data_IF_966648555448
#
_entry.id   IF_966648555448
#
_cell.length_a   1.000
_cell.length_b   1.000
_cell.length_c   1.000
_cell.angle_alpha   90.00
_cell.angle_beta   90.00
_cell.angle_gamma   90.00
#
_symmetry.space_group_name_H-M   'P 1'
#
loop_
_entity.id
_entity.type
_entity.pdbx_description
1 polymer ?
#
# COMPACT_ATOMS: atom_id res chain seq x y z
N UNK A 1 19.13 -0.95 13.57
CA UNK A 1 20.05 -0.39 15.11
C UNK A 1 21.70 0.01 14.57
N UNK A 2 22.09 1.35 15.44
CA UNK A 2 23.32 1.26 15.21
C UNK A 2 23.47 1.77 16.94
N UNK A 3 24.90 1.84 17.53
CA UNK A 3 25.21 2.13 18.76
C UNK A 3 23.99 1.79 20.04
N UNK A 4 22.81 0.79 19.75
CA UNK A 4 21.83 0.45 20.92
C UNK A 4 20.75 1.34 20.36
N UNK A 5 20.94 2.21 19.54
CA UNK A 5 19.07 2.90 19.25
C UNK A 5 18.76 2.11 17.87
N UNK A 6 17.41 2.33 17.78
CA UNK A 6 16.57 1.82 16.73
C UNK A 6 16.91 3.08 15.41
N UNK A 7 16.97 3.04 14.91
CA UNK A 7 17.35 4.05 13.33
C UNK A 7 16.13 4.39 12.54
N UNK A 8 15.62 3.81 12.19
CA UNK A 8 14.61 2.93 11.55
C UNK A 8 13.68 1.69 11.27
N UNK A 9 12.17 1.92 10.98
CA UNK A 9 11.74 0.69 11.32
C UNK A 9 10.56 0.90 9.90
N UNK A 10 10.49 0.04 9.13
CA UNK A 10 10.05 -0.34 7.76
C UNK A 10 9.28 -1.49 7.58
N UNK A 11 8.09 -1.42 7.15
CA UNK A 11 7.33 -2.71 7.07
C UNK A 11 7.33 -3.17 5.34
N UNK A 12 7.07 -4.25 5.31
CA UNK A 12 6.67 -5.23 3.43
C UNK A 12 5.69 -5.72 3.60
N UNK A 13 4.48 -6.56 2.81
CA UNK A 13 3.87 -7.06 3.11
C UNK A 13 3.96 -7.58 1.67
N UNK A 14 4.17 -9.40 1.49
CA UNK A 14 4.58 -9.95 0.19
C UNK A 14 3.48 -10.89 0.34
N UNK A 15 3.06 -11.24 -1.02
CA UNK A 15 2.26 -12.63 -1.09
C UNK A 15 2.57 -13.97 0.12
N UNK A 16 1.81 -14.68 -0.48
CA UNK A 16 2.54 -16.05 0.30
C UNK A 16 3.11 -16.67 -0.45
N UNK A 17 4.33 -17.00 0.23
CA UNK A 17 5.04 -17.96 -0.43
C UNK A 17 4.98 -19.58 0.18
N UNK A 18 5.72 -20.66 -0.13
CA UNK A 18 5.05 -21.77 0.59
C UNK A 18 5.84 -22.21 1.11
N UNK A 19 6.92 -21.46 2.14
CA UNK A 19 7.47 -22.14 3.19
C UNK A 19 8.04 -20.43 3.99
N UNK A 20 7.91 -20.23 5.31
CA UNK A 20 8.75 -19.11 5.66
C UNK A 20 9.58 -18.53 5.45
N UNK A 21 10.46 -19.07 5.37
CA UNK A 21 11.78 -19.80 4.98
C UNK A 21 12.40 -18.86 3.83
N UNK A 22 11.51 -19.16 2.88
CA UNK A 22 11.71 -18.72 1.41
C UNK A 22 10.98 -17.49 1.53
N UNK A 23 10.29 -17.21 2.07
CA UNK A 23 9.31 -15.77 2.14
C UNK A 23 10.62 -14.76 2.83
N UNK A 24 11.22 -14.61 4.10
CA UNK A 24 12.07 -14.16 4.74
C UNK A 24 13.43 -14.41 3.96
N UNK A 25 13.67 -15.26 2.96
CA UNK A 25 14.86 -15.08 2.15
C UNK A 25 14.88 -14.36 1.06
N UNK A 26 13.33 -14.22 0.70
CA UNK A 26 12.99 -13.05 -0.49
C UNK A 26 12.93 -11.52 -0.09
N UNK A 27 12.46 -11.40 1.12
CA UNK A 27 12.19 -10.18 1.69
C UNK A 27 13.59 -9.63 1.46
N UNK A 28 14.76 -10.34 2.58
CA UNK A 28 15.83 -9.94 2.56
C UNK A 28 16.43 -9.70 1.50
N UNK A 29 16.34 -10.57 0.21
CA UNK A 29 17.25 -10.07 -0.65
C UNK A 29 16.52 -9.17 -1.46
N UNK A 30 15.19 -9.01 -1.37
CA UNK A 30 14.86 -7.72 -2.48
C UNK A 30 14.88 -6.51 -1.83
N UNK A 31 15.14 -6.46 -0.44
CA UNK A 31 15.28 -5.11 0.70
C UNK A 31 16.98 -4.90 0.38
N UNK A 32 17.79 -5.93 0.50
CA UNK A 32 19.28 -5.39 0.23
C UNK A 32 19.61 -4.82 -1.44
N UNK A 33 19.27 -5.91 -2.22
CA UNK A 33 19.72 -5.49 -3.31
C UNK A 33 19.09 -4.37 -4.25
N UNK A 34 17.60 -3.92 -3.54
CA UNK A 34 16.88 -2.50 -4.26
C UNK A 34 17.92 -1.21 -3.28
N UNK A 35 18.46 -1.72 -2.75
CA UNK A 35 18.71 -0.58 -1.61
C UNK A 35 20.44 0.09 -1.65
N UNK A 36 21.44 -0.93 -2.17
CA UNK A 36 22.62 -1.25 -2.38
C UNK A 36 23.25 -1.35 -0.91
N UNK A 37 23.02 -1.53 0.04
CA UNK A 37 22.94 -1.33 1.15
C UNK A 37 23.65 -2.80 1.85
N UNK A 38 24.98 -2.53 2.42
CA UNK A 38 25.33 -3.81 3.10
C UNK A 38 26.00 -3.68 4.80
N UNK A 39 25.07 -3.98 5.66
CA UNK A 39 25.14 -3.96 6.90
C UNK A 39 26.05 -5.30 7.15
N UNK A 40 26.76 -4.49 8.55
CA UNK A 40 27.97 -6.03 8.82
C UNK A 40 27.47 -7.12 9.71
N UNK A 41 26.20 -7.05 10.23
CA UNK A 41 24.94 -8.48 10.63
C UNK A 41 23.73 -8.11 10.68
N UNK A 42 23.47 -8.91 9.25
CA UNK A 42 21.86 -8.94 9.80
C UNK A 42 20.83 -10.05 10.63
N UNK A 43 20.58 -9.52 11.53
CA UNK A 43 19.57 -10.92 12.41
C UNK A 43 18.13 -11.03 11.79
N UNK A 44 18.27 -12.20 11.74
CA UNK A 44 16.99 -12.76 10.87
C UNK A 44 16.58 -13.98 11.91
N UNK A 45 14.93 -14.32 11.89
CA UNK A 45 14.18 -15.08 12.98
C UNK A 45 14.66 -17.12 12.35
N UNK A 46 14.99 -16.82 11.31
CA UNK A 46 15.30 -18.47 11.06
C UNK A 46 16.26 -18.55 9.98
N UNK A 47 17.02 -19.66 9.71
CA UNK A 47 17.92 -19.87 8.69
C UNK A 47 17.22 -19.43 7.13
N UNK A 48 18.53 -18.84 6.39
CA UNK A 48 18.05 -18.47 5.16
C UNK A 48 18.75 -19.22 3.98
N UNK A 49 18.05 -19.77 3.26
CA UNK A 49 18.73 -21.12 2.16
C UNK A 49 20.10 -20.73 1.75
N UNK A 50 20.05 -19.56 1.29
CA UNK A 50 20.86 -19.30 0.30
C UNK A 50 22.32 -18.21 1.22
N UNK A 51 22.08 -18.10 2.40
CA UNK A 51 22.56 -16.84 3.06
C UNK A 51 24.19 -16.56 3.00
N UNK A 52 25.06 -17.58 2.64
CA UNK A 52 26.06 -17.23 1.95
C UNK A 52 26.64 -16.75 0.86
N UNK A 53 25.68 -17.52 0.26
CA UNK A 53 25.61 -17.44 -1.38
C UNK A 53 25.86 -15.57 -1.80
N UNK A 54 24.31 -15.27 -1.27
CA UNK A 54 23.78 -13.86 -0.98
C UNK A 54 24.93 -13.06 -0.39
N UNK A 55 25.38 -13.16 0.49
CA UNK A 55 26.46 -13.10 1.20
C UNK A 55 27.63 -12.18 0.68
N UNK A 56 28.04 -13.50 -0.55
CA UNK A 56 29.23 -13.45 -1.14
C UNK A 56 28.63 -12.42 -2.42
N UNK A 57 27.43 -12.32 -2.89
CA UNK A 57 26.85 -11.49 -4.18
C UNK A 57 27.07 -10.18 -3.53
N UNK A 58 26.39 -9.76 -2.23
CA UNK A 58 26.57 -8.46 -1.43
C UNK A 58 27.95 -7.93 -1.31
N UNK A 59 28.84 -8.90 -1.21
CA UNK A 59 30.35 -8.42 -1.41
C UNK A 59 31.10 -7.84 -2.55
N UNK A 60 30.13 -8.70 -3.77
CA UNK A 60 30.55 -8.22 -5.07
C UNK A 60 30.43 -6.68 -5.64
N UNK A 61 28.99 -6.48 -5.04
CA UNK A 61 28.30 -5.71 -5.50
C UNK A 61 28.86 -4.04 -4.60
N UNK A 62 29.11 -4.42 -2.94
CA UNK A 62 29.20 -3.68 -1.97
C UNK A 62 30.55 -3.05 -1.37
N UNK A 63 31.53 -3.94 -1.84
CA UNK A 63 33.06 -4.39 -1.23
C UNK A 63 32.80 -4.79 0.15
N UNK A 64 31.77 -5.10 0.58
CA UNK A 64 31.33 -5.74 1.98
C UNK A 64 30.88 -6.79 2.72
N UNK A 65 30.92 -7.01 3.32
CA UNK A 65 30.92 -8.86 3.62
C UNK A 65 29.75 -8.66 4.89
N UNK A 66 28.36 -8.75 4.48
CA UNK A 66 27.22 -9.04 5.50
C UNK A 66 27.09 -10.74 5.97
N UNK A 67 27.25 -10.83 7.03
CA UNK A 67 26.64 -12.13 7.69
C UNK A 67 25.04 -12.37 8.33
N UNK A 68 24.47 -13.23 7.85
CA UNK A 68 23.14 -13.20 8.50
C UNK A 68 23.30 -14.00 9.50
N UNK A 69 22.60 -14.06 10.56
CA UNK A 69 22.81 -15.30 11.92
C UNK A 69 21.23 -15.31 12.36
N UNK A 70 20.95 -16.19 13.06
CA UNK A 70 20.00 -16.12 13.75
C UNK A 70 20.02 -16.47 15.09
N UNK A 71 19.76 -15.58 15.86
CA UNK A 71 20.51 -15.46 17.34
C UNK A 71 19.50 -16.78 18.06
N UNK A 72 20.74 -16.95 19.09
CA UNK A 72 19.93 -18.08 20.05
C UNK A 72 20.00 -17.51 21.48
N UNK A 73 20.74 -16.83 21.90
CA UNK A 73 21.18 -16.00 22.95
C UNK A 73 21.21 -14.87 23.06
N UNK A 74 20.91 -13.51 24.56
CA UNK A 74 21.44 -12.74 24.59
C UNK A 74 20.50 -11.83 23.84
N UNK A 75 20.66 -10.36 23.87
CA UNK A 75 19.74 -9.62 23.18
C UNK A 75 19.80 -9.20 22.03
N UNK A 76 20.89 -9.95 21.25
CA UNK A 76 19.89 -10.31 20.00
C UNK A 76 18.88 -11.32 19.63
N UNK A 77 18.42 -11.73 20.61
CA UNK A 77 17.14 -12.86 20.33
C UNK A 77 15.75 -12.16 20.58
N UNK A 78 16.25 -11.01 21.86
CA UNK A 78 15.00 -10.07 21.94
C UNK A 78 14.91 -9.13 20.78
N UNK A 79 15.81 -8.74 20.00
CA UNK A 79 15.43 -7.58 18.84
C UNK A 79 14.79 -8.59 17.85
N UNK A 80 15.26 -9.95 17.18
CA UNK A 80 14.39 -10.16 16.69
C UNK A 80 13.50 -10.77 17.34
N UNK A 81 12.80 -11.27 18.36
CA UNK A 81 11.39 -11.40 18.97
C UNK A 81 10.53 -9.75 18.95
N UNK A 82 11.17 -9.00 19.40
CA UNK A 82 10.67 -7.32 18.68
C UNK A 82 10.40 -7.20 17.43
N UNK A 83 11.15 -7.44 16.60
CA UNK A 83 11.05 -7.27 15.24
C UNK A 83 9.72 -8.24 14.86
N UNK A 84 9.65 -9.67 15.33
CA UNK A 84 8.37 -10.55 15.09
C UNK A 84 6.95 -10.38 15.62
N UNK A 85 7.24 -9.35 16.69
CA UNK A 85 6.10 -9.10 17.32
C UNK A 85 5.33 -7.87 16.51
N UNK A 86 5.76 -6.76 16.02
CA UNK A 86 5.64 -5.70 15.52
C UNK A 86 5.43 -6.39 13.96
N UNK A 87 6.05 -7.15 13.08
CA UNK A 87 5.36 -8.16 12.25
C UNK A 87 4.12 -8.35 12.23
N UNK A 88 3.97 -9.51 13.44
CA UNK A 88 2.35 -9.39 13.78
C UNK A 88 1.37 -8.66 13.72
N UNK A 89 1.64 -7.61 14.45
CA UNK A 89 0.85 -6.43 14.84
C UNK A 89 0.11 -5.96 13.78
N UNK A 90 1.30 -5.65 12.64
CA UNK A 90 1.52 -4.99 11.67
C UNK A 90 0.58 -5.61 10.67
N UNK A 91 0.68 -6.86 10.58
CA UNK A 91 -0.30 -7.53 9.89
C UNK A 91 -1.69 -8.02 9.95
N UNK A 92 -2.00 -7.73 11.21
CA UNK A 92 -3.46 -8.15 12.13
C UNK A 92 -3.92 -6.93 11.40
N UNK A 93 -3.35 -5.56 11.79
CA UNK A 93 -3.87 -4.13 11.54
C UNK A 93 -3.90 -4.12 9.68
N UNK A 94 -3.13 -4.47 8.84
CA UNK A 94 -3.67 -4.94 7.92
C UNK A 94 -4.56 -5.72 7.05
N UNK A 95 -4.46 -6.90 7.72
CA UNK A 95 -5.84 -7.72 7.54
C UNK A 95 -7.42 -7.19 8.28
N UNK A 96 -7.19 -6.77 9.18
CA UNK A 96 -8.12 -6.16 9.49
C UNK A 96 -8.78 -5.14 8.59
N UNK A 97 -7.91 -4.24 8.23
CA UNK A 97 -8.41 -3.34 7.39
C UNK A 97 -8.99 -3.77 6.11
N UNK A 98 -8.47 -4.33 5.74
CA UNK A 98 -8.82 -4.92 4.59
C UNK A 98 -10.16 -5.72 4.55
N UNK A 99 -10.64 -6.75 5.54
CA UNK A 99 -11.41 -7.27 5.48
C UNK A 99 -12.96 -6.14 6.21
N UNK A 100 -12.54 -5.40 6.74
CA UNK A 100 -13.17 -3.59 6.90
C UNK A 100 -13.79 -3.69 5.45
N UNK A 101 -12.72 -3.01 4.73
CA UNK A 101 -12.89 -2.48 2.97
C UNK A 101 -14.14 -3.52 2.93
N UNK A 102 -13.54 -4.74 2.71
CA UNK A 102 -14.23 -6.09 1.57
C UNK A 102 -15.83 -6.34 2.24
N UNK A 103 -15.91 -5.66 3.80
CA UNK A 103 -17.22 -5.95 4.33
C UNK A 103 -18.00 -4.71 4.05
N UNK A 104 -17.44 -3.41 4.02
CA UNK A 104 -18.35 -2.06 3.13
C UNK A 104 -18.58 -2.53 2.09
N UNK A 105 -17.74 -2.80 0.90
CA UNK A 105 -18.41 -3.24 -0.52
C UNK A 105 -19.30 -3.88 0.07
N UNK A 106 -19.17 -5.60 0.05
CA UNK A 106 -20.34 -6.02 0.31
C UNK A 106 -21.65 -5.60 0.40
N UNK A 107 -21.70 -4.70 1.71
CA UNK A 107 -22.73 -3.80 2.31
C UNK A 107 -23.41 -3.02 1.75
N UNK A 108 -22.56 -2.19 0.51
CA UNK A 108 -23.16 -1.32 -0.07
C UNK A 108 -23.52 -1.93 -1.57
N UNK A 109 -23.05 -3.08 -2.27
CA UNK A 109 -22.96 -3.66 -2.94
C UNK A 109 -25.21 -4.09 -2.72
N UNK A 110 -25.28 -4.89 -1.41
CA UNK A 110 -26.72 -5.48 -0.98
C UNK A 110 -27.32 -4.12 -0.83
N UNK A 111 -26.85 -3.24 0.08
CA UNK A 111 -27.71 -1.94 -0.17
C UNK A 111 -28.36 -1.28 -1.61
N UNK A 112 -27.66 -1.22 -2.52
CA UNK A 112 -27.79 -0.47 -4.12
C UNK A 112 -28.59 -1.87 -5.01
N UNK A 113 -28.71 -2.96 -3.70
CA UNK A 113 -29.21 -4.20 -4.90
C UNK A 113 -28.39 -4.60 -6.24
N UNK A 114 -27.19 -4.51 -5.91
CA UNK A 114 -25.77 -5.08 -7.61
C UNK A 114 -25.38 -6.29 -6.79
N UNK A 115 -26.05 -7.11 -8.24
CA UNK A 115 -25.00 -8.35 -8.82
C UNK A 115 -23.99 -9.02 -7.73
N UNK A 116 -23.05 -7.53 -7.88
CA UNK A 116 -21.80 -7.79 -7.14
C UNK A 116 -21.14 -6.91 -6.46
N UNK A 117 -20.33 -6.88 -5.75
CA UNK A 117 -20.23 -5.26 -4.72
C UNK A 117 -19.25 -4.73 -5.53
N UNK A 118 -19.31 -3.77 -5.73
CA UNK A 118 -18.20 -2.33 -6.21
C UNK A 118 -17.09 -2.51 -6.55
N UNK A 119 -16.66 -2.74 -7.68
CA UNK A 119 -14.83 -2.34 -7.62
C UNK A 119 -14.58 -1.29 -7.78
N UNK A 120 -15.31 -0.27 -8.90
CA UNK A 120 -15.09 0.58 -8.73
C UNK A 120 -16.32 2.18 -8.63
N UNK A 121 -15.99 2.87 -7.57
CA UNK A 121 -16.74 4.23 -7.49
C UNK A 121 -15.99 5.34 -7.72
N UNK A 122 -17.06 6.07 -8.27
CA UNK A 122 -16.91 7.48 -8.32
C UNK A 122 -18.05 8.39 -8.00
N UNK A 123 -17.47 9.16 -7.46
CA UNK A 123 -18.27 10.56 -6.40
C UNK A 123 -18.01 11.90 -7.12
N UNK A 124 -18.69 12.64 -7.28
CA UNK A 124 -18.65 13.97 -8.04
C UNK A 124 -19.25 14.91 -6.67
N UNK A 125 -18.81 16.26 -6.96
CA UNK A 125 -18.88 17.24 -5.95
C UNK A 125 -19.08 18.44 -6.82
N UNK A 126 -19.80 19.17 -6.64
CA UNK A 126 -20.11 20.86 -7.35
C UNK A 126 -19.35 21.56 -6.15
N UNK A 127 -18.85 22.43 -6.49
CA UNK A 127 -18.18 23.78 -5.66
C UNK A 127 -18.02 24.75 -7.00
N UNK A 128 -18.85 26.33 -6.34
CA UNK A 128 -18.88 27.14 -6.67
C UNK A 128 -17.77 28.46 -6.51
N UNK A 129 -17.00 28.69 -6.98
CA UNK A 129 -15.84 29.58 -6.76
C UNK A 129 -16.21 31.09 -7.11
N UNK A 130 -16.17 31.51 -5.58
CA UNK A 130 -16.60 33.02 -5.81
C UNK A 130 -17.63 33.58 -6.70
N UNK A 131 -18.67 32.91 -7.22
CA UNK A 131 -20.15 33.26 -8.07
C UNK A 131 -19.67 33.39 -9.53
N UNK A 132 -18.62 33.22 -9.68
CA UNK A 132 -18.60 33.19 -11.73
C UNK A 132 -18.07 31.94 -12.63
N UNK A 133 -17.43 30.44 -11.51
CA UNK A 133 -17.03 29.80 -11.68
C UNK A 133 -17.10 28.49 -11.39
N UNK A 134 -18.23 27.72 -11.94
CA UNK A 134 -19.03 26.69 -11.38
C UNK A 134 -17.94 25.23 -11.75
N UNK A 135 -16.98 24.54 -10.59
CA UNK A 135 -16.24 23.39 -11.13
C UNK A 135 -16.48 22.01 -10.16
N UNK A 136 -17.19 21.11 -10.55
CA UNK A 136 -16.91 19.69 -10.33
C UNK A 136 -15.60 19.18 -10.16
N UNK A 137 -15.60 18.51 -9.23
CA UNK A 137 -14.29 17.56 -8.57
C UNK A 137 -15.36 15.65 -9.10
N UNK A 138 -14.43 15.16 -9.21
CA UNK A 138 -14.68 14.14 -9.45
C UNK A 138 -13.56 12.91 -8.33
N UNK A 139 -14.36 12.20 -7.45
CA UNK A 139 -12.94 11.36 -6.65
C UNK A 139 -13.42 9.86 -6.84
N UNK A 140 -12.42 9.07 -7.32
CA UNK A 140 -12.37 7.90 -7.86
C UNK A 140 -11.85 7.01 -6.44
N UNK A 141 -12.65 5.74 -6.32
CA UNK A 141 -11.88 4.91 -5.68
C UNK A 141 -12.25 2.90 -6.34
N UNK A 142 -11.42 2.65 -6.26
CA UNK A 142 -10.93 1.35 -7.23
C UNK A 142 -10.33 0.21 -5.72
N UNK A 143 -11.56 -0.63 -5.03
CA UNK A 143 -11.73 -2.11 -4.72
C UNK A 143 -11.54 -1.04 -3.30
N UNK A 144 -12.74 -0.51 -3.03
CA UNK A 144 -12.18 0.32 -1.46
C UNK A 144 -11.50 1.27 -1.49
N UNK A 145 -10.38 1.61 -2.18
CA UNK A 145 -9.17 2.62 -1.77
C UNK A 145 -9.14 3.94 -2.95
N UNK A 146 -8.96 4.78 -2.53
CA UNK A 146 -8.45 6.07 -3.40
C UNK A 146 -7.74 5.79 -4.78
N UNK A 147 -8.55 6.06 -5.96
CA UNK A 147 -7.55 5.82 -6.96
C UNK A 147 -7.39 7.54 -7.78
N UNK A 148 -6.18 8.08 -6.77
CA UNK A 148 -6.04 9.42 -7.27
C UNK A 148 -5.53 9.66 -9.04
N UNK A 149 -4.69 8.79 -9.64
CA UNK A 149 -4.86 8.63 -11.24
C UNK A 149 -6.03 8.46 -11.69
N UNK A 150 -7.04 8.92 -11.33
CA UNK A 150 -8.65 9.13 -12.46
C UNK A 150 -9.25 10.14 -11.75
N UNK A 151 -8.91 10.98 -11.08
CA UNK A 151 -9.28 12.28 -10.07
C UNK A 151 -9.16 13.04 -11.31
N UNK A 152 -10.54 13.76 -11.39
CA UNK A 152 -10.45 15.09 -12.33
C UNK A 152 -11.39 16.59 -12.43
N UNK A 153 -11.48 17.31 -12.36
CA UNK A 153 -11.89 18.66 -12.47
C UNK A 153 -12.45 18.82 -13.68
N UNK A 154 -13.83 18.80 -13.50
CA UNK A 154 -14.37 19.53 -14.72
C UNK A 154 -14.96 21.00 -14.62
N UNK A 155 -14.76 21.84 -15.86
CA UNK A 155 -15.51 23.00 -15.81
C UNK A 155 -16.79 23.14 -16.18
N UNK A 156 -18.01 23.43 -15.46
CA UNK A 156 -19.12 23.32 -15.78
C UNK A 156 -19.56 24.94 -16.86
N UNK A 157 -19.80 25.09 -17.73
CA UNK A 157 -19.97 26.09 -18.95
C UNK A 157 -21.41 26.29 -19.36
N UNK A 158 -22.26 27.58 -19.28
CA UNK A 158 -23.07 27.66 -19.97
C UNK A 158 -24.56 27.65 -19.18
N UNK A 159 -24.41 27.43 -17.86
CA UNK A 159 -25.44 27.72 -16.91
C UNK A 159 -25.45 29.14 -16.57
N UNK A 160 -26.41 30.29 -16.38
CA UNK A 160 -26.41 31.27 -15.80
C UNK A 160 -27.09 31.68 -14.78
N UNK A 161 -27.39 30.55 -14.00
CA UNK A 161 -27.94 30.28 -12.27
C UNK A 161 -27.38 28.83 -12.14
N UNK A 162 -27.21 29.18 -10.57
CA UNK A 162 -26.30 27.93 -9.99
C UNK A 162 -27.66 27.11 -9.34
N UNK A 163 -27.45 26.35 -10.87
CA UNK A 163 -28.12 25.03 -10.72
C UNK A 163 -27.22 23.66 -10.51
N UNK A 164 -27.18 23.36 -8.84
CA UNK A 164 -26.19 22.06 -9.00
C UNK A 164 -27.03 20.58 -9.72
N UNK A 165 -28.45 20.74 -10.27
CA UNK A 165 -28.59 19.96 -10.48
C UNK A 165 -28.32 19.66 -12.01
N UNK A 166 -28.26 20.90 -12.65
CA UNK A 166 -28.20 20.69 -14.05
C UNK A 166 -26.62 20.81 -14.18
N UNK A 167 -25.46 21.25 -13.53
CA UNK A 167 -24.29 21.48 -13.21
C UNK A 167 -24.01 19.73 -13.08
N UNK A 168 -24.47 18.33 -12.17
CA UNK A 168 -24.25 17.62 -12.13
C UNK A 168 -24.61 16.97 -13.60
N UNK A 169 -26.04 17.31 -13.99
CA UNK A 169 -25.68 16.33 -14.87
C UNK A 169 -25.14 16.54 -16.08
N UNK A 170 -24.51 17.79 -16.40
CA UNK A 170 -23.77 17.74 -17.73
C UNK A 170 -22.29 17.24 -17.29
N UNK A 171 -21.92 17.32 -15.98
CA UNK A 171 -20.39 16.48 -15.42
C UNK A 171 -20.57 15.18 -15.67
N UNK A 172 -21.61 14.65 -15.59
CA UNK A 172 -21.99 13.44 -15.52
C UNK A 172 -22.35 12.81 -16.86
N UNK A 173 -22.98 13.59 -17.59
CA UNK A 173 -22.98 13.21 -19.03
C UNK A 173 -21.49 13.24 -19.77
N UNK A 174 -20.91 14.24 -19.42
CA UNK A 174 -19.27 14.26 -20.21
C UNK A 174 -18.52 13.32 -19.61
N UNK A 175 -18.94 12.89 -18.21
CA UNK A 175 -18.05 11.21 -17.33
C UNK A 175 -18.49 10.59 -18.79
N UNK A 176 -19.35 10.36 -19.44
CA UNK A 176 -19.91 9.01 -19.47
C UNK A 176 -20.08 8.69 -21.26
N UNK A 177 -20.11 9.81 -21.80
CA UNK A 177 -20.02 10.11 -23.38
C UNK A 177 -18.81 9.36 -24.09
N UNK A 178 -17.79 9.17 -23.55
CA UNK A 178 -16.64 8.89 -24.09
C UNK A 178 -16.65 7.35 -23.74
N UNK A 179 -17.64 6.30 -22.95
CA UNK A 179 -17.89 5.12 -23.08
C UNK A 179 -18.22 4.52 -23.93
N UNK A 180 -18.84 5.02 -25.09
CA UNK A 180 -19.37 4.80 -26.13
C UNK A 180 -18.63 3.96 -27.49
#
# INVERSE_FOLDING_TARGET
YSGGNLLDKEYEIQPYQDTPAAAVSSLVKQYYLSRGIAPKIVLLPMEMEDGDLFSDLMFQNTGRRTHFRVPQRGDNVQLVQLARENAMQEAERVTSREERISGTLQLLGKMLSLPQPPRRMESFDISNIAGTDIVASMVVFLDGRPYKKDYKRFKVEGLEDQDDYASMAQVVHRRFVHYQ
#
